data_IF_172734960768
#
_entry.id   IF_172734960768
#
_cell.length_a   1.000
_cell.length_b   1.000
_cell.length_c   1.000
_cell.angle_alpha   90.00
_cell.angle_beta   90.00
_cell.angle_gamma   90.00
#
_symmetry.space_group_name_H-M   'P 1'
#
loop_
_entity.id
_entity.type
_entity.pdbx_description
1 polymer ?
#
# COMPACT_ATOMS: atom_id res chain seq x y z
N UNK A 1 7.15 -16.68 -4.88
CA UNK A 1 7.49 -15.90 -3.39
C UNK A 1 7.33 -14.41 -3.47
N UNK A 2 5.84 -13.43 -3.47
CA UNK A 2 5.76 -12.15 -3.70
C UNK A 2 6.48 -11.52 -2.14
N UNK A 3 7.46 -10.52 -2.57
CA UNK A 3 7.77 -9.82 -1.54
C UNK A 3 7.17 -8.31 -1.78
N UNK A 4 6.41 -8.15 -0.52
CA UNK A 4 5.98 -6.68 -0.63
C UNK A 4 6.85 -5.49 0.07
N UNK A 5 7.91 -5.55 0.43
CA UNK A 5 8.72 -5.01 1.37
C UNK A 5 9.50 -3.88 0.47
N UNK A 6 9.74 -4.05 -0.74
CA UNK A 6 9.94 -2.90 -1.93
C UNK A 6 8.96 -2.37 -2.80
N UNK A 7 7.78 -2.49 -2.09
CA UNK A 7 6.41 -2.26 -2.69
C UNK A 7 6.61 -0.22 -3.16
N UNK A 8 6.56 0.07 -4.10
CA UNK A 8 6.54 1.72 -4.25
C UNK A 8 5.65 2.44 -4.78
N UNK A 9 4.42 2.61 -3.83
CA UNK A 9 3.38 2.93 -4.42
C UNK A 9 2.77 4.42 -5.12
N UNK A 10 2.30 5.17 -6.04
CA UNK A 10 2.66 6.38 -6.19
C UNK A 10 1.39 7.56 -5.42
N UNK A 11 0.70 6.75 -4.97
CA UNK A 11 -0.56 7.44 -4.17
C UNK A 11 -0.66 7.49 -2.22
N UNK A 12 0.47 6.64 -2.07
CA UNK A 12 0.40 6.27 -0.82
C UNK A 12 1.92 5.89 -0.12
N UNK A 13 2.10 6.40 0.97
CA UNK A 13 3.42 5.86 1.68
C UNK A 13 3.35 4.60 2.03
N UNK A 14 4.11 3.84 1.67
CA UNK A 14 4.71 2.17 1.36
C UNK A 14 5.65 2.26 2.58
N UNK A 15 5.70 1.58 3.56
CA UNK A 15 6.94 0.60 4.20
C UNK A 15 6.53 -0.85 5.50
N UNK A 16 7.42 -1.93 5.14
CA UNK A 16 7.28 -2.90 5.71
C UNK A 16 8.54 -3.26 6.76
N UNK A 17 7.90 -3.41 7.86
CA UNK A 17 8.95 -3.27 8.67
C UNK A 17 8.76 -4.41 9.49
N UNK A 18 10.03 -5.51 9.51
CA UNK A 18 9.40 -6.99 10.95
C UNK A 18 8.43 -7.53 10.42
N UNK A 19 7.93 -7.50 9.55
CA UNK A 19 6.39 -8.32 8.65
C UNK A 19 4.97 -7.46 9.14
N UNK A 20 5.50 -6.03 9.56
CA UNK A 20 4.12 -5.69 9.51
C UNK A 20 3.83 -4.51 8.13
N UNK A 21 3.09 -4.26 7.36
CA UNK A 21 2.85 -3.44 6.43
C UNK A 21 2.25 -2.61 7.03
N UNK A 22 2.87 -1.16 6.88
CA UNK A 22 2.32 0.44 7.06
C UNK A 22 2.01 1.29 5.91
N UNK A 23 0.78 1.41 5.71
CA UNK A 23 0.09 2.02 4.48
C UNK A 23 -0.32 3.34 5.37
N UNK A 24 0.11 4.66 4.79
CA UNK A 24 0.47 6.16 5.26
C UNK A 24 -0.64 6.75 4.12
N UNK A 25 -1.37 7.33 3.74
CA UNK A 25 -2.18 8.22 2.77
C UNK A 25 -1.92 9.85 3.27
N UNK A 26 -0.78 10.24 2.66
CA UNK A 26 -0.45 11.56 2.83
C UNK A 26 -0.87 12.52 1.63
N UNK A 27 -2.15 12.42 1.85
CA UNK A 27 -2.92 13.98 0.65
C UNK A 27 -3.73 14.79 1.65
N UNK A 28 -2.47 15.94 2.10
CA UNK A 28 -3.24 16.89 3.03
C UNK A 28 -3.79 17.87 1.92
N UNK A 29 -3.01 18.10 0.94
CA UNK A 29 -3.22 19.31 0.40
C UNK A 29 -4.62 19.51 -0.99
N UNK A 30 -5.32 18.57 -1.23
CA UNK A 30 -6.21 18.46 -1.78
C UNK A 30 -7.51 17.99 -1.59
N UNK A 31 -7.86 18.52 -0.65
CA UNK A 31 -9.48 18.02 -0.30
C UNK A 31 -10.04 16.60 -0.69
N UNK A 32 -9.05 15.35 -0.87
CA UNK A 32 -9.28 14.18 -1.07
C UNK A 32 -10.12 13.84 -2.06
N UNK A 33 -9.94 13.84 -3.29
CA UNK A 33 -10.98 12.99 -4.36
C UNK A 33 -10.05 11.90 -4.50
N UNK A 34 -10.42 10.83 -3.93
CA UNK A 34 -10.18 9.28 -3.91
C UNK A 34 -10.59 9.29 -5.57
N UNK A 35 -9.25 9.76 -6.31
CA UNK A 35 -9.16 9.31 -7.86
C UNK A 35 -9.39 7.95 -7.93
N UNK A 36 -10.07 7.63 -8.61
CA UNK A 36 -10.46 6.20 -8.70
C UNK A 36 -8.94 5.00 -8.87
N UNK A 37 -8.23 5.81 -9.07
CA UNK A 37 -6.66 5.22 -9.53
C UNK A 37 -5.44 4.78 -8.29
N UNK A 38 -6.14 5.81 -7.37
CA UNK A 38 -5.92 6.02 -5.76
C UNK A 38 -6.12 4.72 -4.95
N UNK A 39 -7.43 4.72 -5.11
CA UNK A 39 -8.19 3.35 -4.29
C UNK A 39 -8.34 1.86 -5.26
N UNK A 40 -7.85 2.03 -6.78
CA UNK A 40 -7.82 0.94 -7.39
C UNK A 40 -5.84 0.41 -6.79
N UNK A 41 -5.18 1.23 -6.59
CA UNK A 41 -3.98 1.14 -6.30
C UNK A 41 -3.69 0.59 -5.08
N UNK A 42 -4.84 1.12 -3.71
CA UNK A 42 -4.83 0.17 -2.93
C UNK A 42 -5.65 -0.96 -2.84
N UNK A 43 -6.66 -0.83 -3.44
CA UNK A 43 -7.46 -2.28 -4.02
C UNK A 43 -6.55 -3.46 -3.88
N UNK A 44 -5.60 -3.43 -5.07
CA UNK A 44 -5.10 -3.93 -5.32
C UNK A 44 -3.81 -4.12 -5.11
N UNK A 45 -3.22 -3.07 -4.17
CA UNK A 45 -2.04 -3.50 -3.06
C UNK A 45 -2.39 -4.14 -2.00
N UNK A 46 -3.78 -4.20 -1.24
CA UNK A 46 -4.47 -5.27 -0.55
C UNK A 46 -4.59 -6.50 -0.85
N UNK A 47 -4.96 -6.53 -2.20
CA UNK A 47 -4.94 -8.21 -2.60
C UNK A 47 -3.73 -8.68 -3.25
N UNK A 48 -2.73 -8.03 -2.90
CA UNK A 48 -1.84 -8.76 -3.59
C UNK A 48 -0.80 -9.52 -1.59
N UNK A 49 -1.36 -8.51 -0.86
CA UNK A 49 -0.74 -9.20 0.32
C UNK A 49 -1.18 -10.30 0.55
N UNK A 50 -2.40 -10.88 0.51
CA UNK A 50 -2.66 -12.02 0.49
C UNK A 50 -1.84 -13.26 0.04
N UNK A 51 -0.65 -12.87 -1.21
CA UNK A 51 0.52 -13.68 -1.38
C UNK A 51 1.34 -13.35 -0.71
N UNK A 52 1.59 -12.27 0.03
CA UNK A 52 3.02 -11.84 0.45
C UNK A 52 3.64 -12.90 1.61
N UNK A 53 4.46 -13.09 1.00
CA UNK A 53 5.61 -14.35 1.92
C UNK A 53 6.47 -13.16 3.17
N UNK A 54 6.10 -12.30 2.88
CA UNK A 54 7.05 -11.32 4.17
C UNK A 54 5.98 -10.11 5.15
N UNK A 55 5.03 -10.75 5.11
CA UNK A 55 4.03 -9.81 5.90
C UNK A 55 2.90 -10.68 6.44
N UNK A 56 2.94 -10.57 7.95
CA UNK A 56 2.83 -11.45 8.63
C UNK A 56 1.95 -10.19 9.84
N UNK A 57 0.91 -10.22 9.88
CA UNK A 57 -0.04 -9.35 10.30
C UNK A 57 -1.26 -10.14 11.09
#
# INVERSE_FOLDING_TARGET
MTKMSDLTPEHFDWSCRKAVATIRLNRPDRKNPLTFDSYAELRDTFRALVYADDVDA
#
